data_IF_657232255813
#
_entry.id   IF_657232255813
#
_cell.length_a   1.000
_cell.length_b   1.000
_cell.length_c   1.000
_cell.angle_alpha   90.00
_cell.angle_beta   90.00
_cell.angle_gamma   90.00
#
_symmetry.space_group_name_H-M   'P 1'
#
loop_
_entity.id
_entity.type
_entity.pdbx_description
1 polymer ?
#
# COMPACT_ATOMS: atom_id res chain seq x y z
N UNK A 1 12.47 14.06 -18.94
CA UNK A 1 11.68 12.58 -18.40
C UNK A 1 11.42 12.96 -17.01
N UNK A 2 12.35 13.05 -16.35
CA UNK A 2 11.77 13.25 -14.91
C UNK A 2 10.89 13.96 -14.37
N UNK A 3 10.41 14.88 -15.08
CA UNK A 3 8.77 15.80 -14.88
C UNK A 3 7.66 15.32 -14.91
N UNK A 4 7.86 14.36 -15.61
CA UNK A 4 6.36 13.36 -15.97
C UNK A 4 6.54 12.22 -14.67
N UNK A 5 7.64 12.04 -14.40
CA UNK A 5 7.55 10.96 -13.42
C UNK A 5 7.06 11.84 -12.09
N UNK A 6 7.76 12.76 -11.56
CA UNK A 6 7.29 13.15 -10.41
C UNK A 6 5.76 14.06 -10.51
N UNK A 7 5.33 13.99 -11.91
CA UNK A 7 3.63 14.45 -12.31
C UNK A 7 2.47 13.33 -11.66
N UNK A 8 3.44 11.99 -12.48
CA UNK A 8 2.66 10.62 -11.93
C UNK A 8 2.48 10.29 -10.38
N UNK A 9 3.67 10.98 -10.08
CA UNK A 9 3.98 10.16 -8.58
C UNK A 9 2.89 10.90 -7.79
N UNK A 10 3.31 12.23 -8.23
CA UNK A 10 1.76 13.29 -7.34
C UNK A 10 0.24 12.68 -7.60
N UNK A 11 0.28 12.72 -9.00
CA UNK A 11 -1.25 11.93 -9.21
C UNK A 11 -1.82 10.85 -8.39
N UNK A 12 -0.67 9.78 -8.12
CA UNK A 12 -0.83 8.56 -7.74
C UNK A 12 -1.09 8.59 -5.92
N UNK A 13 -0.36 9.83 -5.52
CA UNK A 13 -0.52 10.23 -4.03
C UNK A 13 -1.45 10.80 -3.68
N UNK A 14 -2.35 11.33 -4.69
CA UNK A 14 -3.50 12.45 -4.58
C UNK A 14 -5.02 11.16 -4.83
N UNK A 15 -4.30 10.04 -5.66
CA UNK A 15 -5.51 9.45 -5.85
C UNK A 15 -5.73 8.60 -4.71
N UNK A 16 -4.41 7.89 -3.73
CA UNK A 16 -3.96 7.68 -2.52
C UNK A 16 -4.96 8.28 -1.27
N UNK A 17 -5.07 9.33 -1.36
CA UNK A 17 -5.35 10.18 -0.42
C UNK A 17 -6.88 10.66 -0.54
N UNK A 18 -7.46 10.67 -2.13
CA UNK A 18 -8.97 10.11 -1.86
C UNK A 18 -9.24 8.84 -1.35
N UNK A 19 -8.45 7.89 -2.33
CA UNK A 19 -9.09 6.85 -1.60
C UNK A 19 -9.44 6.32 -0.23
N UNK A 20 -8.33 6.92 0.39
CA UNK A 20 -8.04 6.95 2.20
C UNK A 20 -8.88 7.71 2.87
N UNK A 21 -9.45 8.63 2.40
CA UNK A 21 -10.74 9.23 2.87
C UNK A 21 -12.11 8.54 2.77
N UNK A 22 -12.39 7.75 1.68
CA UNK A 22 -13.24 6.69 1.58
C UNK A 22 -13.28 5.86 2.54
N UNK A 23 -12.28 5.28 3.24
CA UNK A 23 -11.66 4.58 3.85
C UNK A 23 -13.07 4.27 4.68
N UNK A 24 -13.74 2.26 5.32
CA UNK A 24 -14.51 2.76 5.90
C UNK A 24 -13.27 1.73 7.15
N UNK A 25 -14.05 2.54 8.38
CA UNK A 25 -12.90 2.25 9.64
C UNK A 25 -14.28 1.22 10.56
N UNK A 26 -13.76 -0.08 10.62
CA UNK A 26 -14.55 -1.29 11.53
C UNK A 26 -14.24 -0.96 13.09
N UNK A 27 -13.13 0.25 13.93
CA UNK A 27 -12.40 0.50 14.69
C UNK A 27 -11.54 -0.87 14.99
N UNK A 28 -11.73 -1.76 14.87
CA UNK A 28 -10.65 -3.10 14.78
C UNK A 28 -9.72 -3.11 13.33
N UNK A 29 -10.56 -2.81 12.73
CA UNK A 29 -9.90 -3.02 11.82
C UNK A 29 -10.46 -1.89 10.22
N UNK A 30 -9.63 -1.72 8.63
CA UNK A 30 -9.89 -0.48 8.29
C UNK A 30 -9.85 -1.27 7.02
N UNK A 31 -11.10 -1.31 6.21
CA UNK A 31 -11.02 -1.41 4.67
C UNK A 31 -11.03 -0.56 4.07
N UNK A 32 -10.12 -0.66 2.93
CA UNK A 32 -9.56 0.49 2.12
C UNK A 32 -8.76 -0.12 1.44
N UNK A 33 -8.73 0.73 -0.44
CA UNK A 33 -8.29 0.25 -1.28
C UNK A 33 -7.56 1.65 -1.67
N UNK A 34 -6.86 2.48 -0.60
CA UNK A 34 -5.95 3.47 -0.84
C UNK A 34 -4.43 2.65 -1.60
N UNK A 35 -4.40 1.17 -0.82
CA UNK A 35 -2.77 0.64 -1.40
C UNK A 35 -2.75 0.41 -2.35
N UNK A 36 -3.69 0.42 -3.22
CA UNK A 36 -3.69 0.07 -4.84
C UNK A 36 -2.88 1.09 -5.58
N UNK A 37 -2.85 2.27 -5.76
CA UNK A 37 -1.92 3.38 -6.00
C UNK A 37 -0.07 3.16 -5.85
N UNK A 38 -0.29 2.76 -4.53
CA UNK A 38 1.45 2.90 -4.08
C UNK A 38 1.80 0.82 -4.91
N UNK A 39 0.64 0.17 -4.73
CA UNK A 39 0.98 -1.09 -5.79
C UNK A 39 1.21 -0.89 -6.88
N UNK A 40 0.22 -0.03 -7.57
CA UNK A 40 0.66 0.02 -9.13
C UNK A 40 2.13 1.10 -9.56
N UNK A 41 2.15 1.90 -8.77
CA UNK A 41 3.49 2.74 -9.14
C UNK A 41 4.28 1.85 -8.36
N UNK A 42 4.88 0.93 -7.59
CA UNK A 42 6.14 0.39 -7.13
C UNK A 42 6.02 -0.88 -8.64
N UNK A 43 4.78 -1.48 -9.40
CA UNK A 43 4.74 -2.38 -10.07
C UNK A 43 5.24 -2.05 -11.71
N UNK A 44 4.92 -0.14 -11.77
CA UNK A 44 5.15 -0.05 -13.34
C UNK A 44 6.25 0.99 -13.36
N UNK A 45 6.24 1.71 -11.82
CA UNK A 45 7.26 2.90 -12.05
C UNK A 45 8.83 2.74 -11.41
N UNK A 46 8.69 1.51 -10.03
CA UNK A 46 9.33 1.31 -9.74
C UNK A 46 9.49 1.37 -7.95
N UNK A 47 10.87 0.59 -7.21
CA UNK A 47 10.77 0.85 -5.89
C UNK A 47 10.20 2.37 -5.19
N UNK A 48 11.57 2.71 -5.52
CA UNK A 48 11.82 4.81 -5.32
C UNK A 48 9.96 5.00 -5.55
N UNK A 49 9.46 5.15 -6.77
CA UNK A 49 8.29 5.95 -7.46
C UNK A 49 7.24 5.48 -6.08
N UNK A 50 7.11 3.51 -6.25
CA UNK A 50 6.27 3.12 -4.91
C UNK A 50 6.73 3.52 -3.59
N UNK A 51 7.69 3.60 -2.91
CA UNK A 51 7.91 4.20 -2.00
C UNK A 51 7.26 5.71 -1.95
N UNK A 52 8.26 6.34 -2.95
CA UNK A 52 7.33 8.11 -3.02
C UNK A 52 6.33 7.95 -2.77
N UNK A 53 5.30 7.25 -3.37
CA UNK A 53 3.02 7.68 -3.20
C UNK A 53 3.27 6.54 -2.11
N UNK A 54 3.65 5.61 -1.43
CA UNK A 54 3.06 5.57 -0.54
C UNK A 54 3.67 5.95 1.10
N UNK A 55 4.66 6.98 0.96
CA UNK A 55 5.29 7.90 1.91
C UNK A 55 4.58 8.93 1.95
N UNK A 56 4.72 9.69 0.81
CA UNK A 56 3.60 11.03 0.81
C UNK A 56 2.24 10.64 0.95
N UNK A 57 1.82 9.58 0.64
CA UNK A 57 -0.06 9.69 0.49
C UNK A 57 -0.14 9.32 2.08
N UNK A 58 0.86 8.74 2.45
CA UNK A 58 0.14 8.13 3.75
C UNK A 58 -0.02 9.19 4.86
N UNK A 59 1.86 10.07 4.64
CA UNK A 59 1.87 11.38 5.18
C UNK A 59 0.53 12.19 5.39
N UNK A 60 0.10 12.93 4.16
CA UNK A 60 -0.56 13.68 4.12
C UNK A 60 -2.42 13.05 4.29
N UNK A 61 -2.25 11.67 4.00
CA UNK A 61 -3.78 11.10 4.57
C UNK A 61 -3.66 10.93 6.10
N UNK A 62 -2.24 10.45 7.00
CA UNK A 62 -2.65 10.47 7.96
C UNK A 62 -3.03 11.93 8.82
N UNK A 63 -2.19 13.48 8.55
CA UNK A 63 -2.49 14.59 8.82
C UNK A 63 -4.22 15.04 8.78
N UNK A 64 -4.51 14.67 7.61
CA UNK A 64 -5.47 15.11 7.26
C UNK A 64 -6.91 14.30 8.06
N UNK A 65 -6.51 13.31 8.64
CA UNK A 65 -7.72 12.00 8.72
C UNK A 65 -7.71 11.90 10.81
N UNK A 66 -6.11 12.58 11.08
CA UNK A 66 -5.97 12.22 12.52
C UNK A 66 -5.05 13.31 13.20
N UNK A 67 -4.73 14.58 12.06
CA UNK A 67 -3.96 15.40 12.78
C UNK A 67 -2.40 14.65 12.68
N UNK A 68 -1.18 15.79 13.15
CA UNK A 68 0.09 15.34 13.13
C UNK A 68 0.46 14.67 14.39
N UNK A 69 1.02 13.71 14.76
CA UNK A 69 0.91 12.82 16.09
C UNK A 69 2.53 12.12 16.17
N UNK A 70 2.67 12.14 16.84
CA UNK A 70 4.67 11.63 17.32
C UNK A 70 4.63 9.76 16.63
N UNK A 71 3.50 9.62 16.27
CA UNK A 71 3.56 7.93 15.54
C UNK A 71 3.19 8.40 14.26
N UNK A 72 3.24 9.70 13.52
CA UNK A 72 2.54 9.51 11.92
C UNK A 72 3.86 8.70 11.30
N UNK A 73 4.87 9.25 11.76
CA UNK A 73 6.26 8.79 10.66
C UNK A 73 5.88 7.01 10.76
N UNK A 74 5.28 6.42 11.67
CA UNK A 74 5.47 5.23 12.45
C UNK A 74 4.04 4.19 11.13
N UNK A 75 3.23 4.97 11.16
CA UNK A 75 1.84 4.60 10.18
C UNK A 75 2.32 4.80 8.63
N UNK A 76 3.56 5.35 7.71
CA UNK A 76 4.09 6.02 7.19
C UNK A 76 4.69 4.20 6.40
N UNK A 77 5.55 3.74 7.87
CA UNK A 77 6.38 2.68 6.94
C UNK A 77 5.80 1.36 6.29
N UNK A 78 4.37 0.85 6.72
CA UNK A 78 3.40 -0.26 5.96
C UNK A 78 3.56 0.23 4.62
N UNK A 79 3.34 1.06 4.10
CA UNK A 79 3.03 1.62 2.63
C UNK A 79 4.04 2.48 1.96
N UNK A 80 5.22 2.50 2.57
CA UNK A 80 6.74 2.77 1.88
C UNK A 80 6.97 1.09 1.82
N UNK A 81 7.19 0.23 2.74
CA UNK A 81 7.49 -1.12 2.42
C UNK A 81 6.83 -2.05 1.21
N UNK A 82 5.73 -1.57 1.33
CA UNK A 82 4.71 -1.90 -0.01
C UNK A 82 5.43 -1.74 -1.19
N UNK A 83 5.27 -0.22 -1.33
CA UNK A 83 5.75 0.27 -2.55
C UNK A 83 6.79 -0.76 -2.81
N UNK A 84 7.67 -0.42 -2.14
CA UNK A 84 9.28 -0.82 -2.09
C UNK A 84 9.19 -2.55 -2.78
N UNK A 85 8.61 -3.54 -1.97
CA UNK A 85 8.36 -4.66 -2.53
C UNK A 85 7.85 -4.65 -3.70
N UNK A 86 7.03 -4.20 -4.03
CA UNK A 86 6.23 -4.37 -5.01
C UNK A 86 7.28 -3.90 -6.36
N UNK A 87 7.90 -2.79 -5.81
CA UNK A 87 8.80 -2.41 -7.15
C UNK A 87 10.24 -3.13 -7.50
N UNK A 88 10.60 -3.73 -6.39
CA UNK A 88 11.58 -4.97 -6.24
C UNK A 88 11.40 -5.79 -6.98
N UNK A 89 10.07 -6.37 -6.66
CA UNK A 89 9.68 -7.44 -7.57
C UNK A 89 9.46 -6.57 -8.89
N UNK A 90 8.82 -6.42 -9.49
CA UNK A 90 8.94 -5.92 -10.83
C UNK A 90 9.69 -5.56 -11.19
N UNK A 91 11.07 -4.68 -10.64
CA UNK A 91 12.40 -4.83 -11.35
C UNK A 91 13.40 -5.78 -11.26
N UNK A 92 13.19 -6.90 -10.75
CA UNK A 92 13.96 -8.27 -10.60
C UNK A 92 13.25 -9.24 -12.07
N UNK A 93 11.64 -8.78 -12.30
CA UNK A 93 11.16 -9.13 -13.53
C UNK A 93 11.02 -8.56 -14.84
N UNK A 94 12.12 -7.59 -14.75
CA UNK A 94 12.05 -6.57 -15.56
C UNK A 94 10.71 -5.91 -16.34
N UNK A 95 10.00 -6.04 -15.20
CA UNK A 95 8.63 -5.03 -14.63
C UNK A 95 7.45 -5.88 -16.13
N UNK A 96 7.93 -7.21 -16.30
CA UNK A 96 7.20 -8.22 -16.86
C UNK A 96 6.12 -9.19 -15.96
N UNK A 97 5.38 -9.08 -14.64
CA UNK A 97 4.59 -10.08 -14.15
C UNK A 97 3.73 -10.51 -14.58
N UNK A 98 3.96 -11.61 -14.73
CA UNK A 98 2.56 -12.67 -15.00
C UNK A 98 1.88 -12.76 -14.08
N UNK A 99 0.76 -13.78 -14.64
CA UNK A 99 -0.87 -13.72 -13.05
C UNK A 99 -0.22 -14.00 -12.08
N UNK A 100 0.77 -15.14 -12.24
CA UNK A 100 1.10 -16.08 -10.76
C UNK A 100 2.15 -15.24 -9.66
N UNK A 101 3.15 -14.32 -10.29
CA UNK A 101 4.18 -13.86 -9.84
C UNK A 101 3.16 -12.65 -9.31
N UNK A 102 2.53 -12.12 -9.95
CA UNK A 102 1.71 -10.63 -9.58
C UNK A 102 1.06 -11.29 -8.00
N UNK A 103 0.13 -12.50 -8.48
CA UNK A 103 -0.26 -12.78 -6.87
C UNK A 103 0.43 -12.91 -5.60
N UNK A 104 1.88 -13.48 -6.34
CA UNK A 104 2.95 -13.34 -4.81
C UNK A 104 3.25 -12.34 -4.73
N UNK A 105 3.59 -11.52 -5.12
CA UNK A 105 3.97 -9.84 -4.79
C UNK A 105 2.94 -9.31 -4.43
N UNK A 106 1.97 -9.57 -4.42
CA UNK A 106 0.44 -8.98 -3.73
C UNK A 106 0.39 -9.58 -2.13
N UNK A 107 0.68 -10.80 -1.92
CA UNK A 107 0.81 -11.56 -0.80
C UNK A 107 1.55 -11.30 -0.08
N UNK A 108 3.13 -11.37 -0.67
CA UNK A 108 3.86 -10.95 0.10
C UNK A 108 3.98 -8.93 0.55
N UNK A 109 3.87 -8.40 0.00
CA UNK A 109 3.58 -6.90 0.07
C UNK A 109 2.24 -6.94 1.22
N UNK A 110 1.43 -7.61 1.11
CA UNK A 110 0.57 -7.89 1.97
C UNK A 110 0.74 -7.99 3.02
N UNK A 111 1.22 -8.94 3.68
CA UNK A 111 1.56 -9.50 4.65
C UNK A 111 2.65 -8.26 5.44
N UNK A 112 3.46 -8.01 4.75
CA UNK A 112 4.60 -7.05 4.99
C UNK A 112 4.06 -5.90 6.02
N UNK A 113 3.21 -5.27 5.10
CA UNK A 113 1.71 -4.16 5.38
C UNK A 113 1.22 -4.72 6.67
N UNK A 114 0.74 -5.83 6.85
CA UNK A 114 -0.25 -6.27 7.84
C UNK A 114 0.85 -6.08 9.12
N UNK A 115 1.87 -7.09 8.91
CA UNK A 115 2.92 -7.08 10.23
C UNK A 115 3.55 -5.49 10.78
N UNK A 116 4.31 -4.56 9.70
CA UNK A 116 4.55 -3.13 10.16
C UNK A 116 2.94 -2.44 10.42
N UNK A 117 2.03 -2.66 10.40
CA UNK A 117 0.53 -1.86 10.34
C UNK A 117 0.45 -2.90 12.05
N UNK A 118 0.63 -3.59 12.49
CA UNK A 118 0.36 -4.63 13.45
C UNK A 118 1.50 -3.79 15.01
N UNK A 119 2.45 -3.98 14.34
CA UNK A 119 3.46 -3.22 15.26
C UNK A 119 3.26 -1.59 15.23
N UNK A 120 3.10 -0.69 14.04
CA UNK A 120 2.30 0.23 14.64
C UNK A 120 1.75 0.48 14.98
N UNK A 121 0.33 -0.16 15.47
CA UNK A 121 -0.29 -0.43 16.61
C UNK A 121 -0.11 -0.85 18.01
N UNK A 122 0.66 -1.52 18.14
CA UNK A 122 1.59 -1.91 19.34
C UNK A 122 2.56 -0.47 19.70
N UNK A 123 3.06 0.14 18.99
CA UNK A 123 3.84 1.21 19.42
C UNK A 123 3.34 2.56 19.86
N UNK A 124 1.94 2.46 19.28
CA UNK A 124 1.11 3.72 19.05
C UNK A 124 -0.01 3.65 19.97
N UNK A 125 -0.52 2.44 20.74
CA UNK A 125 -0.93 2.15 21.68
C UNK A 125 -0.39 2.17 22.79
N UNK A 126 1.02 1.63 22.64
CA UNK A 126 2.00 2.25 24.14
C UNK A 126 2.61 3.68 24.35
N UNK A 127 2.90 4.28 23.08
CA UNK A 127 2.99 5.76 23.22
C UNK A 127 1.97 6.44 23.91
N UNK A 128 0.55 6.27 23.20
CA UNK A 128 -0.58 7.21 23.78
C UNK A 128 -1.21 6.59 25.29
N UNK A 129 -0.97 5.40 25.91
CA UNK A 129 -1.23 4.51 27.01
C UNK A 129 -2.89 4.01 26.63
N UNK A 130 -3.15 3.47 26.08
CA UNK A 130 -4.37 3.28 25.57
C UNK A 130 -4.18 1.16 25.38
N UNK A 131 -2.86 1.09 25.47
CA UNK A 131 -2.57 -0.44 25.08
C UNK A 131 -3.37 -1.42 25.90
N UNK A 132 -4.09 -1.95 25.10
CA UNK A 132 -4.70 -3.42 25.35
C UNK A 132 -4.35 -4.28 24.89
N UNK A 133 -3.71 -5.84 25.57
CA UNK A 133 -3.55 -6.90 24.42
C UNK A 133 -4.90 -7.54 23.95
N UNK A 134 -6.04 -7.54 24.50
CA UNK A 134 -7.10 -7.67 23.46
C UNK A 134 -7.37 -6.85 21.93
N UNK A 135 -7.15 -5.28 22.37
CA UNK A 135 -7.32 -4.39 21.43
C UNK A 135 -5.80 -4.72 20.29
N UNK A 136 -4.55 -5.14 20.18
CA UNK A 136 -3.69 -5.26 19.56
C UNK A 136 -3.99 -6.66 18.91
N UNK A 137 -4.06 -8.08 20.15
CA UNK A 137 -3.58 -9.13 19.55
C UNK A 137 -5.19 -10.09 19.23
N UNK A 138 -5.98 -9.84 20.00
CA UNK A 138 -7.20 -10.27 19.84
C UNK A 138 -8.35 -10.06 18.58
N UNK A 139 -7.70 -8.94 17.56
CA UNK A 139 -8.16 -7.70 16.55
C UNK A 139 -7.46 -9.16 15.39
N UNK A 140 -6.36 -10.02 15.83
CA UNK A 140 -5.63 -10.57 14.87
C UNK A 140 -6.51 -11.51 13.80
N UNK A 141 -7.65 -11.82 14.06
CA UNK A 141 -8.16 -12.87 13.00
C UNK A 141 -9.42 -12.07 11.98
N UNK A 142 -9.26 -10.92 12.78
CA UNK A 142 -10.37 -9.87 12.05
C UNK A 142 -9.38 -9.28 10.88
N UNK A 143 -7.87 -9.04 10.96
CA UNK A 143 -7.40 -8.06 10.23
C UNK A 143 -6.94 -9.36 9.48
N UNK A 144 -6.66 -10.38 9.60
CA UNK A 144 -6.04 -11.53 8.61
C UNK A 144 -7.25 -11.63 7.76
N UNK A 145 -8.49 -11.59 8.14
CA UNK A 145 -9.79 -11.76 7.36
C UNK A 145 -9.58 -10.59 6.39
N UNK A 146 -9.48 -9.05 7.08
CA UNK A 146 -9.64 -8.38 5.74
C UNK A 146 -8.37 -8.34 5.13
N UNK A 147 -7.49 -8.71 5.17
CA UNK A 147 -5.66 -9.10 4.47
C UNK A 147 -6.44 -9.84 3.12
N UNK A 148 -7.11 -10.70 3.44
CA UNK A 148 -7.30 -12.05 2.43
C UNK A 148 -8.31 -11.30 1.57
N UNK A 149 -9.16 -10.76 2.05
CA UNK A 149 -10.20 -10.29 1.35
C UNK A 149 -9.76 -8.95 -0.03
N UNK A 150 -8.33 -8.02 0.83
CA UNK A 150 -8.01 -7.47 0.46
C UNK A 150 -7.07 -7.74 -0.94
N UNK A 151 -5.98 -8.68 -0.46
CA UNK A 151 -5.55 -9.53 -1.35
C UNK A 151 -5.99 -10.16 -2.85
N UNK A 152 -7.29 -10.80 -2.31
CA UNK A 152 -8.05 -11.15 -3.77
C UNK A 152 -8.56 -9.97 -4.66
N UNK A 153 -9.18 -9.28 -3.96
CA UNK A 153 -9.48 -7.95 -4.65
C UNK A 153 -8.05 -7.12 -5.53
N UNK A 154 -7.38 -6.69 -4.71
CA UNK A 154 -5.81 -6.44 -5.89
C UNK A 154 -5.31 -7.29 -6.38
N UNK A 155 -5.33 -8.18 -6.41
CA UNK A 155 -5.73 -9.59 -7.39
C UNK A 155 -6.10 -9.56 -8.68
N UNK A 156 -7.17 -9.35 -8.69
CA UNK A 156 -8.88 -9.08 -10.00
C UNK A 156 -8.43 -7.42 -10.33
N UNK A 157 -8.31 -6.51 -9.38
CA UNK A 157 -8.04 -4.80 -9.91
C UNK A 157 -6.55 -4.79 -10.91
N UNK A 158 -5.64 -4.90 -10.01
CA UNK A 158 -4.09 -5.19 -10.62
C UNK A 158 -4.12 -5.36 -11.57
N UNK A 159 -4.61 -6.31 -12.42
CA UNK A 159 -4.37 -7.35 -14.01
C UNK A 159 -4.82 -6.66 -15.05
N UNK A 160 -5.89 -6.19 -14.66
CA UNK A 160 -6.48 -5.05 -16.02
C UNK A 160 -5.93 -3.92 -16.02
N UNK A 161 -5.39 -2.99 -14.42
CA UNK A 161 -4.91 -2.34 -15.02
C UNK A 161 -3.91 -2.19 -15.39
N UNK A 162 -2.44 -2.99 -14.91
CA UNK A 162 -1.14 -3.43 -15.52
C UNK A 162 -1.32 -3.33 -17.43
N UNK A 163 -1.82 -4.44 -17.49
CA UNK A 163 -2.52 -4.41 -19.29
C UNK A 163 -2.99 -3.45 -19.76
N UNK A 164 -3.55 -2.47 -19.34
CA UNK A 164 -4.32 -1.05 -20.00
C UNK A 164 -2.75 -0.53 -19.95
N UNK A 165 -1.51 -0.11 -18.75
CA UNK A 165 -0.53 0.87 -18.93
C UNK A 165 0.34 0.05 -20.05
N UNK A 166 0.22 -1.27 -19.75
CA UNK A 166 1.17 -2.21 -21.01
C UNK A 166 1.09 -1.75 -21.85
N UNK A 167 -0.10 -1.50 -22.92
CA UNK A 167 -0.96 -1.52 -23.79
C UNK A 167 -0.75 -0.17 -24.38
N UNK A 168 -0.30 1.15 -22.76
CA UNK A 168 -0.38 2.76 -23.62
C UNK A 168 1.10 2.55 -23.80
N UNK A 169 2.01 2.30 -23.04
CA UNK A 169 3.16 2.47 -22.68
C UNK A 169 4.08 1.41 -23.93
N UNK A 170 3.79 0.81 -24.96
CA UNK A 170 3.73 0.07 -26.16
C UNK A 170 5.24 -1.05 -25.27
N UNK A 171 4.94 -1.58 -24.22
CA UNK A 171 5.35 -2.68 -23.68
C UNK A 171 5.31 -4.10 -24.15
N UNK A 172 5.41 -4.56 -25.17
CA UNK A 172 4.94 -5.95 -25.58
C UNK A 172 5.73 -6.70 -25.33
N UNK A 173 5.20 -8.10 -24.67
CA UNK A 173 5.92 -9.05 -24.32
C UNK A 173 7.05 -9.57 -25.90
N UNK A 174 8.27 -9.28 -25.92
CA UNK A 174 9.68 -10.09 -26.76
C UNK A 174 9.31 -11.16 -26.32
#
# INVERSE_FOLDING_TARGET
MKTKRIAIDGILSALYIALGCIAIDLGMAKISIEELPVIVAGLVLGPVDGMIVGGLGTFICQIIRYGFSATTVLWMLPYIACGLICGLFAKKNNYYNTGKQLWVIIIIAGLATFALNTLAIYVDSKVYGYYSPAYVWGALGVRLAVLGIKTAMFGFLIMPILKAVAKITGRKKS
#
